data_IF_986809859834
#
_entry.id   IF_986809859834
#
_cell.length_a   1.000
_cell.length_b   1.000
_cell.length_c   1.000
_cell.angle_alpha   90.00
_cell.angle_beta   90.00
_cell.angle_gamma   90.00
#
_symmetry.space_group_name_H-M   'P 1'
#
loop_
_entity.id
_entity.type
_entity.pdbx_description
1 polymer ?
#
# COMPACT_ATOMS: atom_id res chain seq x y z
N UNK A 1 5.17 -14.77 68.80
CA UNK A 1 5.93 -15.89 68.16
C UNK A 1 6.78 -15.12 67.08
N UNK A 2 7.88 -14.74 67.76
CA UNK A 2 9.42 -14.31 66.63
C UNK A 2 8.79 -14.56 65.01
N UNK A 3 8.38 -14.20 64.55
CA UNK A 3 9.05 -14.71 62.69
C UNK A 3 10.75 -13.62 62.45
N UNK A 4 11.23 -14.89 62.12
CA UNK A 4 12.92 -13.64 61.87
C UNK A 4 12.78 -13.07 60.75
N UNK A 5 13.80 -11.93 60.74
CA UNK A 5 13.58 -10.89 59.75
C UNK A 5 13.98 -11.60 57.98
N UNK A 6 14.37 -12.96 58.00
CA UNK A 6 14.69 -13.89 57.08
C UNK A 6 13.66 -14.17 56.54
N UNK A 7 12.41 -14.66 57.04
CA UNK A 7 11.06 -15.03 56.55
C UNK A 7 9.98 -14.21 55.97
N UNK A 8 10.34 -12.73 56.61
CA UNK A 8 10.08 -12.18 56.37
C UNK A 8 10.46 -11.81 54.59
N UNK A 9 11.45 -11.48 54.68
CA UNK A 9 12.20 -11.11 53.30
C UNK A 9 11.79 -12.44 51.96
N UNK A 10 11.58 -13.36 52.42
CA UNK A 10 11.52 -14.22 51.60
C UNK A 10 10.07 -14.57 51.24
N UNK A 11 9.55 -13.76 52.06
CA UNK A 11 7.47 -13.84 52.09
C UNK A 11 7.05 -13.27 51.05
N UNK A 12 8.12 -11.65 50.85
CA UNK A 12 7.96 -10.82 50.52
C UNK A 12 8.56 -10.52 48.93
N UNK A 13 9.93 -11.66 48.42
CA UNK A 13 10.07 -11.72 47.06
C UNK A 13 9.03 -12.87 46.65
N UNK A 14 8.71 -13.94 47.81
CA UNK A 14 8.14 -15.44 46.79
C UNK A 14 6.28 -14.49 46.24
N UNK A 15 6.26 -13.15 47.38
CA UNK A 15 4.80 -13.24 46.86
C UNK A 15 4.81 -11.72 45.56
N UNK A 16 5.93 -11.54 45.49
CA UNK A 16 6.35 -10.31 44.55
C UNK A 16 6.92 -10.93 43.24
N UNK A 17 7.48 -12.34 43.02
CA UNK A 17 7.22 -13.29 41.95
C UNK A 17 6.08 -13.83 41.48
N UNK A 18 5.02 -13.80 42.54
CA UNK A 18 4.19 -14.73 42.11
C UNK A 18 3.33 -13.58 40.97
N UNK A 19 3.25 -12.54 41.28
CA UNK A 19 2.45 -11.23 40.95
C UNK A 19 3.06 -11.01 39.91
N UNK A 20 4.26 -10.80 39.22
CA UNK A 20 4.74 -10.82 38.09
C UNK A 20 4.53 -11.84 37.50
N UNK A 21 4.61 -13.07 37.39
CA UNK A 21 4.30 -14.57 37.02
C UNK A 21 2.50 -14.85 36.08
N UNK A 22 2.05 -13.90 37.31
CA UNK A 22 0.64 -13.75 37.12
C UNK A 22 0.30 -12.45 35.95
N UNK A 23 1.10 -11.69 36.26
CA UNK A 23 0.81 -10.72 35.48
C UNK A 23 1.58 -10.95 33.86
N UNK A 24 2.34 -12.10 33.60
CA UNK A 24 3.29 -12.48 32.77
C UNK A 24 2.28 -13.23 31.52
N UNK A 25 1.61 -14.54 32.61
CA UNK A 25 0.15 -15.24 32.44
C UNK A 25 -1.02 -14.45 32.08
N UNK A 26 -1.31 -13.69 32.32
CA UNK A 26 -2.77 -12.49 31.79
C UNK A 26 -1.99 -11.93 30.24
N UNK A 27 -0.75 -11.16 30.17
CA UNK A 27 -0.17 -10.71 28.84
C UNK A 27 -0.79 -12.00 27.80
N UNK A 28 0.23 -13.17 28.37
CA UNK A 28 0.55 -14.25 27.17
C UNK A 28 -1.22 -14.82 26.64
N UNK A 29 -2.00 -14.39 27.18
CA UNK A 29 -3.68 -14.93 27.41
C UNK A 29 -4.09 -14.03 26.36
N UNK A 30 -3.49 -12.70 26.36
CA UNK A 30 -4.07 -11.58 25.99
C UNK A 30 -3.72 -11.52 24.16
N UNK A 31 -2.25 -12.00 23.96
CA UNK A 31 -1.80 -12.24 23.11
C UNK A 31 -2.50 -14.03 22.33
N UNK A 32 -2.83 -14.65 22.97
CA UNK A 32 -3.62 -15.78 22.61
C UNK A 32 -4.88 -15.09 21.57
N UNK A 33 -5.54 -14.13 22.28
CA UNK A 33 -7.23 -13.86 21.97
C UNK A 33 -6.67 -13.19 20.79
N UNK A 34 -5.94 -12.25 20.50
CA UNK A 34 -5.43 -11.52 19.55
C UNK A 34 -5.62 -12.40 18.14
N UNK A 35 -4.40 -13.49 18.52
CA UNK A 35 -3.99 -14.41 17.23
C UNK A 35 -5.61 -15.33 17.01
N UNK A 36 -6.43 -15.94 18.03
CA UNK A 36 -7.26 -16.16 17.67
C UNK A 36 -8.34 -15.74 17.30
N UNK A 37 -8.97 -14.80 16.72
CA UNK A 37 -9.74 -13.99 16.50
C UNK A 37 -8.92 -13.63 14.67
N UNK A 38 -8.03 -13.19 14.82
CA UNK A 38 -7.25 -13.26 12.80
C UNK A 38 -7.31 -14.78 12.43
N UNK A 39 -7.31 -15.92 13.00
CA UNK A 39 -7.73 -16.79 12.25
C UNK A 39 -9.32 -17.66 12.42
N UNK A 40 -10.38 -17.37 12.95
CA UNK A 40 -11.22 -17.34 12.57
C UNK A 40 -12.70 -16.94 11.76
N UNK A 41 -11.66 -16.20 10.88
CA UNK A 41 -12.10 -15.55 9.73
C UNK A 41 -11.75 -16.06 8.65
N UNK A 42 -10.87 -17.54 8.46
CA UNK A 42 -10.22 -17.86 7.59
C UNK A 42 -10.20 -19.29 6.80
N UNK A 43 -12.12 -19.75 7.25
CA UNK A 43 -12.84 -20.93 6.53
C UNK A 43 -13.67 -21.12 5.87
N UNK A 44 -13.62 -21.61 5.04
CA UNK A 44 -14.97 -21.06 3.71
C UNK A 44 -14.39 -20.11 2.55
N UNK A 45 -14.13 -20.53 1.24
CA UNK A 45 -15.33 -21.43 0.56
C UNK A 45 -13.90 -22.05 -0.26
N UNK A 46 -14.36 -23.26 -0.84
CA UNK A 46 -13.34 -24.12 -1.55
C UNK A 46 -14.15 -24.01 -2.48
N UNK A 47 -14.07 -23.49 -4.28
CA UNK A 47 -15.01 -23.85 -5.52
C UNK A 47 -13.64 -23.27 -6.33
N UNK A 48 -13.90 -24.60 -7.12
CA UNK A 48 -13.02 -24.80 -8.19
C UNK A 48 -13.48 -24.01 -9.37
N UNK A 49 -11.83 -23.60 -9.65
CA UNK A 49 -11.97 -22.85 -11.27
C UNK A 49 -11.24 -24.10 -12.30
N UNK A 50 -12.29 -24.96 -12.86
CA UNK A 50 -11.94 -25.36 -14.13
C UNK A 50 -11.11 -24.89 -14.82
N UNK A 51 -10.15 -24.85 -15.64
CA UNK A 51 -9.64 -25.01 -16.76
C UNK A 51 -10.57 -24.53 -18.27
N UNK A 52 -10.52 -23.07 -18.98
CA UNK A 52 -11.05 -23.24 -20.20
C UNK A 52 -9.79 -22.32 -20.94
N UNK A 53 -9.07 -22.81 -21.51
CA UNK A 53 -8.42 -22.53 -23.03
C UNK A 53 -9.22 -22.62 -24.11
N UNK A 54 -9.95 -21.87 -24.20
CA UNK A 54 -10.52 -21.40 -25.57
C UNK A 54 -9.92 -20.32 -26.57
N UNK A 55 -8.85 -20.35 -27.11
CA UNK A 55 -8.30 -19.91 -28.00
C UNK A 55 -8.88 -20.10 -29.77
N UNK A 56 -9.93 -18.13 -30.25
CA UNK A 56 -10.75 -18.59 -31.36
C UNK A 56 -10.36 -17.39 -31.56
N UNK A 57 -9.61 -16.99 -32.81
CA UNK A 57 -9.90 -16.15 -34.21
C UNK A 57 -9.89 -15.14 -33.82
N UNK A 58 -8.78 -14.07 -34.73
CA UNK A 58 -8.88 -13.16 -35.34
C UNK A 58 -10.26 -12.74 -36.19
N UNK A 59 -10.32 -11.36 -35.78
CA UNK A 59 -11.32 -10.68 -36.79
C UNK A 59 -10.70 -8.97 -37.31
N UNK A 60 -10.24 -9.15 -38.42
CA UNK A 60 -10.09 -7.81 -39.13
C UNK A 60 -10.45 -6.99 -39.17
N UNK A 61 -10.22 -5.53 -39.08
CA UNK A 61 -10.11 -4.01 -38.83
C UNK A 61 -10.56 -3.95 -40.48
N UNK A 62 -11.55 -3.51 -40.61
CA UNK A 62 -11.40 -2.87 -42.38
C UNK A 62 -10.99 -1.58 -42.64
N UNK A 63 -10.05 -1.18 -43.27
CA UNK A 63 -9.58 -0.53 -43.87
C UNK A 63 -10.51 0.69 -45.32
N UNK A 64 -10.73 1.44 -44.38
CA UNK A 64 -11.75 2.31 -45.14
C UNK A 64 -10.71 4.12 -45.69
N UNK A 65 -10.47 3.81 -46.95
CA UNK A 65 -9.55 5.05 -47.25
C UNK A 65 -10.37 6.36 -47.44
N UNK A 66 -9.83 7.33 -47.28
CA UNK A 66 -10.12 8.69 -48.00
C UNK A 66 -8.91 9.19 -47.99
N UNK A 67 -9.08 9.93 -49.11
CA UNK A 67 -7.55 10.44 -49.94
C UNK A 67 -8.26 12.00 -49.58
N UNK A 68 -7.16 13.00 -49.14
CA UNK A 68 -7.16 14.21 -49.45
C UNK A 68 -8.07 16.06 -49.41
N UNK A 69 -7.60 17.05 -49.16
CA UNK A 69 -6.31 17.75 -49.51
C UNK A 69 -6.47 18.86 -48.03
N UNK A 70 -5.48 19.32 -47.47
CA UNK A 70 -5.56 20.55 -47.09
C UNK A 70 -6.39 21.32 -46.53
N UNK A 71 -6.30 21.81 -45.19
CA UNK A 71 -6.75 23.25 -44.68
C UNK A 71 -5.62 24.03 -43.29
N UNK A 72 -4.52 24.57 -43.91
CA UNK A 72 -3.70 25.56 -43.05
C UNK A 72 -4.78 26.62 -42.34
N UNK A 73 -4.41 26.67 -41.03
CA UNK A 73 -4.86 27.38 -40.08
C UNK A 73 -5.95 27.00 -39.03
N UNK A 74 -5.57 26.37 -37.90
CA UNK A 74 -6.23 27.93 -36.77
C UNK A 74 -5.37 27.50 -35.58
N UNK A 75 -4.14 28.10 -35.54
CA UNK A 75 -3.54 28.42 -34.22
C UNK A 75 -4.68 28.88 -32.86
N UNK A 76 -5.35 28.23 -32.82
CA UNK A 76 -5.74 28.45 -31.33
C UNK A 76 -4.91 28.57 -30.48
N UNK A 77 -4.31 29.26 -29.49
CA UNK A 77 -3.50 29.55 -28.12
C UNK A 77 -4.56 28.78 -27.19
N UNK A 78 -4.07 27.53 -27.01
CA UNK A 78 -4.40 26.95 -25.87
C UNK A 78 -4.14 27.64 -24.86
N UNK A 79 -4.62 28.54 -23.79
CA UNK A 79 -4.24 28.96 -22.60
C UNK A 79 -3.58 27.55 -22.20
N UNK A 80 -2.41 27.53 -22.22
CA UNK A 80 -1.35 26.68 -21.47
C UNK A 80 -1.65 26.86 -19.76
N UNK A 81 -2.63 26.31 -19.31
CA UNK A 81 -2.42 25.75 -18.16
C UNK A 81 -1.71 24.99 -17.44
N UNK A 82 -0.79 25.82 -16.90
CA UNK A 82 0.89 25.44 -15.87
C UNK A 82 0.39 24.19 -16.28
N UNK A 83 1.58 23.34 -16.62
CA UNK A 83 1.61 21.91 -16.42
C UNK A 83 1.69 21.70 -15.04
N UNK A 84 1.14 21.12 -14.46
CA UNK A 84 1.27 21.05 -13.10
C UNK A 84 2.34 20.56 -12.30
N UNK A 85 3.50 21.25 -11.51
CA UNK A 85 4.34 21.20 -11.02
C UNK A 85 4.77 21.41 -9.82
N UNK A 86 3.27 20.17 -8.91
CA UNK A 86 3.43 20.20 -7.70
C UNK A 86 2.48 19.27 -7.20
N UNK A 87 3.06 18.51 -6.96
CA UNK A 87 2.26 16.67 -5.85
C UNK A 87 1.87 16.57 -4.67
N UNK A 88 1.82 15.94 -4.38
CA UNK A 88 1.79 15.00 -2.92
C UNK A 88 1.15 13.80 -3.23
N UNK A 89 2.11 13.19 -2.44
CA UNK A 89 1.65 11.49 -2.65
C UNK A 89 1.32 10.92 -1.37
N UNK A 90 0.57 10.09 -1.03
CA UNK A 90 -0.26 9.44 0.22
C UNK A 90 -0.45 7.70 0.01
N UNK A 91 0.17 7.02 -0.21
CA UNK A 91 0.06 5.14 -0.43
C UNK A 91 0.14 4.63 1.49
N UNK A 92 -1.16 4.11 1.16
CA UNK A 92 -1.50 3.61 2.49
C UNK A 92 -1.12 1.96 3.25
N UNK A 93 -0.46 1.77 4.09
CA UNK A 93 -0.80 0.03 4.29
C UNK A 93 -1.31 -0.26 5.50
N UNK A 94 -1.65 -1.36 6.35
CA UNK A 94 -2.32 -1.66 7.53
C UNK A 94 -1.76 -0.84 8.59
N UNK A 95 -0.99 -0.21 8.68
CA UNK A 95 -0.21 0.29 9.99
C UNK A 95 -0.49 2.07 9.80
N UNK A 96 -0.25 2.46 8.54
CA UNK A 96 -0.55 3.96 8.01
C UNK A 96 0.24 4.30 6.78
N UNK A 97 0.86 5.43 6.71
CA UNK A 97 1.49 5.94 5.55
C UNK A 97 2.75 5.30 5.55
N UNK A 98 3.03 4.51 3.56
CA UNK A 98 4.00 3.73 3.37
C UNK A 98 5.15 4.46 2.85
N UNK A 99 5.66 4.94 3.86
CA UNK A 99 7.34 5.61 2.99
C UNK A 99 8.00 4.80 2.21
N UNK A 100 8.40 3.80 2.07
CA UNK A 100 9.10 2.92 1.50
C UNK A 100 8.16 3.13 -0.27
N UNK A 101 6.72 2.44 0.08
CA UNK A 101 6.14 3.08 -1.35
C UNK A 101 5.60 3.95 -2.00
N UNK A 102 5.29 5.21 -0.94
CA UNK A 102 5.46 6.61 -1.25
C UNK A 102 6.36 6.84 -1.99
N UNK A 103 8.09 6.59 -1.31
CA UNK A 103 9.04 7.26 -1.97
C UNK A 103 9.57 6.25 -3.34
N UNK A 104 9.10 5.11 -3.72
CA UNK A 104 9.07 4.45 -5.03
C UNK A 104 7.61 5.11 -5.89
N UNK A 105 6.88 5.66 -5.30
CA UNK A 105 6.03 6.27 -6.43
C UNK A 105 6.31 7.67 -6.82
N UNK A 106 7.11 7.93 -5.90
CA UNK A 106 7.85 9.44 -6.47
C UNK A 106 8.68 9.56 -6.99
N UNK A 107 9.48 8.40 -7.39
CA UNK A 107 10.95 8.06 -7.89
C UNK A 107 10.51 7.46 -9.33
N UNK A 108 9.06 7.08 -9.64
CA UNK A 108 8.78 5.68 -11.03
C UNK A 108 7.97 6.94 -11.55
N UNK A 109 6.44 7.81 -10.93
CA UNK A 109 5.76 8.33 -11.77
C UNK A 109 5.25 10.27 -11.81
N UNK A 110 5.73 10.20 -10.53
CA UNK A 110 6.06 11.66 -10.37
C UNK A 110 7.40 12.27 -10.30
N UNK A 111 8.79 11.94 -11.09
CA UNK A 111 10.04 12.52 -11.44
C UNK A 111 9.76 13.77 -11.79
N UNK A 112 8.48 14.35 -12.89
CA UNK A 112 9.13 16.00 -12.86
C UNK A 112 8.10 16.24 -12.60
N UNK A 113 7.63 15.91 -10.58
CA UNK A 113 6.66 17.30 -9.98
C UNK A 113 7.95 17.46 -8.58
N UNK A 114 7.26 18.84 -8.15
CA UNK A 114 7.83 18.93 -6.77
C UNK A 114 6.93 18.29 -5.81
N UNK A 115 7.18 17.08 -5.24
CA UNK A 115 6.64 16.71 -4.35
C UNK A 115 6.98 17.21 -2.57
N UNK A 116 5.42 17.71 -2.61
CA UNK A 116 5.02 18.13 -0.74
C UNK A 116 4.82 17.17 0.30
N UNK A 117 5.40 16.53 1.22
CA UNK A 117 4.82 16.12 2.34
C UNK A 117 4.05 16.72 2.62
N UNK A 118 2.57 16.32 3.06
CA UNK A 118 1.20 16.43 3.78
C UNK A 118 1.57 16.55 5.27
N UNK A 119 0.79 17.60 5.76
CA UNK A 119 1.31 17.55 7.56
C UNK A 119 0.11 16.41 8.04
N UNK A 120 -0.05 16.49 9.27
CA UNK A 120 -1.26 15.44 9.51
C UNK A 120 -2.74 15.25 8.87
N UNK A 121 -2.46 13.81 8.38
CA UNK A 121 -3.63 13.53 7.08
C UNK A 121 -4.85 13.00 7.67
N UNK A 122 -6.16 12.86 7.39
CA UNK A 122 -6.92 11.97 7.90
C UNK A 122 -6.61 10.93 6.60
N UNK A 123 -6.42 9.70 6.85
CA UNK A 123 -6.22 8.54 6.11
C UNK A 123 -7.90 8.11 5.42
N UNK A 124 -8.82 8.08 6.09
CA UNK A 124 -9.92 7.78 5.65
C UNK A 124 -10.78 8.31 4.68
N UNK A 125 -10.50 10.14 5.02
CA UNK A 125 -11.53 10.70 4.31
C UNK A 125 -10.47 11.08 2.66
N UNK A 126 -9.29 11.02 3.17
CA UNK A 126 -8.16 10.57 1.57
C UNK A 126 -8.69 9.52 0.69
N UNK A 127 -8.92 8.38 1.76
CA UNK A 127 -9.11 6.97 0.72
C UNK A 127 -10.64 6.80 0.25
N UNK A 128 -11.82 7.70 0.51
CA UNK A 128 -12.54 8.50 0.09
C UNK A 128 -12.92 9.22 -1.11
N UNK A 129 -11.16 10.05 -1.46
CA UNK A 129 -11.40 10.77 -2.11
C UNK A 129 -11.77 12.53 -1.92
N UNK A 130 -12.19 12.60 -0.54
CA UNK A 130 -11.85 13.88 0.10
C UNK A 130 -10.45 14.24 0.22
N UNK A 131 -10.24 15.66 -0.36
CA UNK A 131 -8.83 15.77 -0.46
C UNK A 131 -8.39 17.00 0.48
N UNK A 132 -9.49 17.52 0.93
CA UNK A 132 -9.54 18.92 2.05
C UNK A 132 -8.14 18.83 3.13
N UNK A 133 -8.02 17.54 3.41
CA UNK A 133 -6.63 17.29 4.07
C UNK A 133 -5.32 17.18 3.54
N UNK A 134 -5.52 17.33 2.07
CA UNK A 134 -3.98 17.24 1.65
C UNK A 134 -3.03 18.13 1.83
N UNK A 135 -1.90 18.15 1.14
CA UNK A 135 -1.06 19.59 0.96
C UNK A 135 -1.48 20.04 -0.28
N UNK A 136 -1.55 21.28 -0.27
CA UNK A 136 -1.48 22.62 -0.58
C UNK A 136 -0.64 22.58 -2.01
N UNK A 137 -1.09 21.51 -3.39
CA UNK A 137 -0.42 21.01 -4.34
C UNK A 137 -1.78 21.05 -5.37
N UNK A 138 -1.56 20.87 -7.00
CA UNK A 138 -2.24 20.47 -7.90
C UNK A 138 -2.19 19.92 -7.92
N UNK A 139 -1.59 18.54 -7.83
CA UNK A 139 -1.59 17.29 -7.81
C UNK A 139 -1.67 16.84 -6.80
N UNK A 140 -2.62 15.37 -6.71
CA UNK A 140 -2.95 14.96 -5.48
C UNK A 140 -2.91 12.91 -5.34
N UNK A 141 -1.87 12.09 -5.42
CA UNK A 141 -1.65 11.24 -5.54
C UNK A 141 -2.32 9.95 -4.10
N UNK A 142 -3.40 9.38 -4.14
CA UNK A 142 -3.66 8.47 -2.86
C UNK A 142 -4.03 7.25 -3.04
N UNK A 143 -3.19 6.51 -2.62
CA UNK A 143 -3.68 4.73 -2.31
C UNK A 143 -3.33 4.25 -1.28
N UNK A 144 -3.32 2.67 -1.84
CA UNK A 144 -2.78 1.80 -0.67
C UNK A 144 -2.40 0.78 -1.31
N UNK A 145 -1.42 0.40 -0.34
CA UNK A 145 -0.54 -0.78 -0.81
C UNK A 145 -0.84 -1.96 0.22
N UNK A 146 -0.79 -3.41 -0.26
CA UNK A 146 -0.84 -4.26 0.70
C UNK A 146 0.44 -5.76 0.16
N UNK A 147 0.80 -5.99 1.02
CA UNK A 147 1.97 -6.63 0.94
C UNK A 147 2.30 -7.94 1.83
N UNK A 148 2.75 -8.92 1.48
CA UNK A 148 2.87 -10.39 2.38
C UNK A 148 3.89 -11.11 1.97
N UNK A 149 4.72 -11.10 2.75
CA UNK A 149 6.16 -12.58 2.96
C UNK A 149 5.90 -13.82 3.05
N UNK A 150 6.66 -14.84 2.88
CA UNK A 150 6.40 -16.69 2.19
C UNK A 150 7.90 -16.56 2.60
N UNK A 151 8.34 -17.65 3.63
CA UNK A 151 9.56 -18.32 3.01
C UNK A 151 9.61 -19.53 2.29
N UNK A 152 10.26 -19.63 1.53
CA UNK A 152 10.45 -21.31 0.86
C UNK A 152 11.43 -22.11 1.85
N UNK A 153 11.37 -23.35 1.03
CA UNK A 153 12.24 -24.20 1.83
C UNK A 153 13.95 -23.93 1.62
N UNK A 154 13.97 -23.13 0.59
CA UNK A 154 15.34 -22.94 0.36
C UNK A 154 15.67 -21.48 1.41
N UNK A 155 15.16 -21.16 1.90
CA UNK A 155 15.25 -20.06 3.30
C UNK A 155 15.81 -18.69 2.21
N UNK A 156 14.43 -18.42 1.18
CA UNK A 156 14.14 -17.11 0.26
C UNK A 156 12.77 -17.03 0.56
N UNK A 157 12.70 -15.51 1.11
CA UNK A 157 11.93 -14.50 1.28
C UNK A 157 10.82 -14.42 0.01
N UNK A 158 9.66 -14.54 -0.18
CA UNK A 158 9.00 -14.27 -1.75
C UNK A 158 8.50 -12.58 -0.93
N UNK A 159 7.99 -11.54 -1.41
CA UNK A 159 7.14 -10.38 -1.73
C UNK A 159 6.05 -10.47 -2.37
N UNK A 160 4.88 -10.47 -1.89
CA UNK A 160 3.89 -10.74 -2.63
C UNK A 160 3.32 -8.76 -2.77
N UNK A 161 2.73 -8.01 -2.98
CA UNK A 161 2.48 -6.66 -3.45
C UNK A 161 1.88 -6.19 -4.07
N UNK A 162 0.40 -5.68 -3.94
CA UNK A 162 -0.38 -5.22 -4.32
C UNK A 162 -0.41 -3.56 -3.67
N UNK A 163 -0.38 -2.69 -5.57
CA UNK A 163 -0.36 -1.26 -4.80
C UNK A 163 -1.68 -0.96 -5.80
N UNK A 164 -2.41 0.45 -5.40
CA UNK A 164 -2.93 0.38 -6.31
C UNK A 164 -3.18 2.00 -6.02
N UNK A 165 -3.09 3.01 -6.62
CA UNK A 165 -3.46 4.29 -6.49
C UNK A 165 -4.10 5.21 -7.33
N UNK A 166 -5.10 6.21 -6.77
CA UNK A 166 -5.80 7.34 -7.96
C UNK A 166 -5.06 8.63 -7.80
N UNK A 167 -4.57 9.10 -8.77
CA UNK A 167 -4.14 10.69 -9.08
C UNK A 167 -5.51 11.53 -9.31
N UNK A 168 -5.43 12.57 -8.68
CA UNK A 168 -6.58 13.59 -8.75
C UNK A 168 -5.41 15.44 -8.68
N UNK A 169 -6.66 15.67 -9.74
CA UNK A 169 -6.39 16.98 -9.89
C UNK A 169 -6.99 17.80 -8.54
N UNK A 170 -6.32 19.00 -7.82
CA UNK A 170 -6.62 19.53 -6.44
C UNK A 170 -7.37 20.07 -6.69
N UNK A 171 -7.94 21.24 -7.64
CA UNK A 171 -8.43 22.16 -7.74
C UNK A 171 -9.84 21.61 -7.98
N UNK A 172 -9.88 20.90 -9.15
CA UNK A 172 -11.39 20.12 -9.39
C UNK A 172 -11.95 18.78 -9.01
N UNK A 173 -10.80 18.35 -8.15
CA UNK A 173 -11.21 16.81 -7.68
C UNK A 173 -11.35 15.82 -8.57
N UNK A 174 -10.59 16.26 -9.86
CA UNK A 174 -11.25 14.90 -11.08
C UNK A 174 -9.61 13.89 -10.60
N UNK A 175 -10.49 12.89 -11.17
CA UNK A 175 -9.13 11.42 -11.13
C UNK A 175 -8.62 12.11 -12.69
N UNK A 176 -7.49 11.69 -12.29
CA UNK A 176 -5.99 12.12 -13.32
C UNK A 176 -6.01 10.85 -14.04
N UNK A 177 -6.84 9.61 -15.20
CA UNK A 177 -6.54 8.57 -15.09
C UNK A 177 -5.26 7.82 -15.80
N UNK A 178 -4.77 9.01 -16.72
CA UNK A 178 -3.26 8.71 -16.93
C UNK A 178 -2.33 8.58 -16.28
N UNK A 179 -2.18 8.97 -14.81
CA UNK A 179 -1.38 8.62 -13.82
C UNK A 179 -1.99 7.78 -12.79
N UNK A 180 -3.01 7.28 -12.69
CA UNK A 180 -4.15 5.93 -12.10
C UNK A 180 -3.74 4.82 -11.94
N UNK A 181 -2.94 3.86 -11.43
CA UNK A 181 -1.92 2.76 -11.64
C UNK A 181 -2.54 1.63 -10.42
N UNK A 182 -2.46 0.11 -11.08
CA UNK A 182 -2.86 -0.92 -10.40
C UNK A 182 -1.76 -1.64 -10.57
N UNK A 183 -1.27 -2.20 -9.55
CA UNK A 183 0.10 -3.37 -9.93
C UNK A 183 -0.01 -4.47 -8.60
N UNK A 184 0.45 -6.18 -8.98
CA UNK A 184 0.45 -6.42 -8.86
C UNK A 184 1.40 -7.99 -8.78
N UNK A 185 2.26 -7.88 -7.89
CA UNK A 185 3.69 -8.24 -8.63
C UNK A 185 4.50 -8.74 -7.28
N UNK A 186 5.38 -9.85 -7.46
CA UNK A 186 6.27 -10.19 -6.76
C UNK A 186 7.88 -10.15 -6.95
N UNK A 187 8.46 -9.76 -5.42
CA UNK A 187 10.22 -10.29 -5.43
C UNK A 187 10.22 -10.94 -4.37
N UNK A 188 11.42 -11.52 -4.67
CA UNK A 188 12.44 -12.26 -4.02
C UNK A 188 13.54 -11.57 -3.69
N UNK A 189 14.09 -12.45 -2.32
CA UNK A 189 15.50 -11.56 -1.62
C UNK A 189 15.72 -12.47 -0.44
N UNK A 190 16.85 -12.22 0.56
CA UNK A 190 17.20 -13.05 0.99
C UNK A 190 16.66 -12.30 2.68
N UNK A 191 16.04 -10.84 2.43
CA UNK A 191 15.39 -10.53 3.86
C UNK A 191 13.89 -9.96 2.83
N UNK A 192 13.41 -9.48 3.81
CA UNK A 192 11.76 -8.82 3.82
C UNK A 192 11.99 -7.55 2.99
N UNK A 193 12.92 -6.94 3.77
CA UNK A 193 13.10 -5.66 3.12
C UNK A 193 14.24 -5.55 1.38
N UNK A 194 14.84 -6.43 1.28
CA UNK A 194 14.90 -7.07 -0.37
C UNK A 194 14.31 -7.56 -1.25
N UNK A 195 13.19 -8.87 -0.57
CA UNK A 195 11.97 -9.28 -1.30
C UNK A 195 11.25 -7.76 -2.03
N UNK A 196 11.28 -7.27 -0.83
CA UNK A 196 9.82 -5.88 -1.38
C UNK A 196 10.71 -4.82 -2.33
N UNK A 197 11.88 -4.56 -2.21
CA UNK A 197 12.74 -3.54 -3.35
C UNK A 197 12.49 -4.48 -4.47
N UNK A 198 12.71 -5.52 -4.54
CA UNK A 198 13.04 -6.62 -5.57
C UNK A 198 11.40 -6.60 -6.31
N UNK A 199 10.16 -6.66 -5.61
CA UNK A 199 9.19 -6.20 -5.85
C UNK A 199 8.58 -5.23 -6.72
N UNK A 200 8.53 -3.95 -5.66
CA UNK A 200 9.15 -2.77 -5.90
C UNK A 200 9.62 -2.52 -7.46
N UNK A 201 11.08 -2.96 -7.98
CA UNK A 201 11.49 -2.25 -9.28
C UNK A 201 11.30 -2.90 -10.02
N UNK A 202 9.98 -3.97 -9.90
CA UNK A 202 9.38 -4.24 -11.38
C UNK A 202 7.68 -3.43 -11.45
N UNK A 203 7.79 -2.67 -11.12
CA UNK A 203 6.71 -1.74 -11.22
C UNK A 203 7.73 -0.66 -11.94
N UNK A 204 7.18 -0.54 -12.83
CA UNK A 204 7.88 0.67 -14.01
C UNK A 204 7.19 1.04 -14.89
N UNK A 205 7.48 2.02 -15.77
CA UNK A 205 6.88 2.67 -17.21
C UNK A 205 6.99 2.02 -18.27
#
# INVERSE_FOLDING_TARGET
>A
MFQSRRQRKLKNSLSLLLKVLLVVAVLVKLFDWDIKEFFSGAAEDKTEIKTLIEEKDTLTIPLVKADSPLIEAQKSEVAVNPTPNSASIYIFNKTGLDKIVVSHVENTFFTNYKVKAGGSVNKSRLLNGDLSSSASTEVVCVGSTDYSFYTNSQQLITCKLHLFFDTYNKNTGTKLQALSQSYSVSGVGFTDAEALKVALRKIHL
#
